data_IF_287957200935
#
_entry.id   IF_287957200935
#
_cell.length_a   1.000
_cell.length_b   1.000
_cell.length_c   1.000
_cell.angle_alpha   90.00
_cell.angle_beta   90.00
_cell.angle_gamma   90.00
#
_symmetry.space_group_name_H-M   'P 1'
#
loop_
_entity.id
_entity.type
_entity.pdbx_description
1 polymer ?
#
# COMPACT_ATOMS: atom_id res chain seq x y z
N UNK A 1 26.05 8.98 -1.34
CA UNK A 1 25.19 9.63 -1.77
C UNK A 1 24.06 9.21 -0.99
N UNK A 2 23.65 10.20 -0.20
CA UNK A 2 22.25 9.75 0.37
C UNK A 2 21.04 9.73 -0.54
N UNK A 3 20.32 8.25 -0.89
CA UNK A 3 19.57 8.24 -1.54
C UNK A 3 18.20 9.06 -1.37
N UNK A 4 17.87 10.24 -1.41
CA UNK A 4 16.67 10.93 -1.60
C UNK A 4 15.62 9.95 -1.55
N UNK A 5 14.17 9.51 -1.15
CA UNK A 5 13.11 8.19 -1.38
C UNK A 5 12.84 9.15 -2.40
N UNK A 6 12.81 10.26 -2.86
CA UNK A 6 11.56 10.50 -3.95
C UNK A 6 11.95 10.09 -5.07
N UNK A 7 13.54 9.66 -5.11
CA UNK A 7 14.14 9.45 -6.81
C UNK A 7 13.87 8.15 -7.13
N UNK A 8 13.19 7.30 -6.44
CA UNK A 8 12.02 5.98 -6.84
C UNK A 8 11.39 5.94 -7.72
N UNK A 9 10.59 7.40 -7.72
CA UNK A 9 9.68 6.86 -8.86
C UNK A 9 10.08 7.24 -10.24
N UNK A 10 11.46 7.61 -10.49
CA UNK A 10 12.17 7.95 -11.56
C UNK A 10 12.21 6.85 -12.11
N UNK A 11 12.48 5.67 -11.29
CA UNK A 11 13.00 4.31 -11.49
C UNK A 11 11.70 3.25 -11.97
N UNK A 12 10.41 3.70 -11.50
CA UNK A 12 9.05 3.09 -11.87
C UNK A 12 8.78 3.96 -13.05
N UNK A 13 9.07 5.38 -13.32
CA UNK A 13 8.69 5.44 -14.81
C UNK A 13 9.33 5.28 -15.66
N UNK A 14 10.76 4.88 -15.37
CA UNK A 14 12.05 5.35 -16.63
C UNK A 14 11.43 3.52 -17.13
N UNK A 15 11.23 2.64 -16.28
CA UNK A 15 11.04 1.35 -16.91
C UNK A 15 9.94 1.04 -17.34
N UNK A 16 9.05 1.60 -16.84
CA UNK A 16 7.62 1.55 -17.63
C UNK A 16 7.63 2.35 -19.20
N UNK A 17 8.21 3.83 -19.00
CA UNK A 17 8.41 4.05 -20.53
C UNK A 17 9.86 3.35 -21.53
N UNK A 18 10.97 2.66 -20.69
CA UNK A 18 11.99 2.29 -21.92
C UNK A 18 11.26 0.75 -21.76
N UNK A 19 10.82 0.28 -21.14
CA UNK A 19 11.11 -1.68 -20.99
C UNK A 19 9.79 -1.63 -21.49
N UNK A 20 8.31 -0.89 -21.04
CA UNK A 20 7.01 -1.55 -20.54
C UNK A 20 7.25 -2.05 -19.63
N UNK A 21 7.78 -2.23 -18.63
CA UNK A 21 7.73 -2.82 -16.85
C UNK A 21 6.77 -2.27 -16.25
N UNK A 22 5.63 -2.82 -16.26
CA UNK A 22 4.74 -1.81 -14.80
C UNK A 22 4.93 -2.48 -13.69
N UNK A 23 5.14 -1.58 -12.41
CA UNK A 23 4.74 -2.79 -10.94
C UNK A 23 4.12 -3.73 -10.87
N UNK A 24 4.45 -4.73 -9.95
CA UNK A 24 3.32 -5.81 -9.94
C UNK A 24 2.24 -5.62 -9.13
N UNK A 25 2.52 -4.14 -8.05
CA UNK A 25 1.68 -3.71 -6.97
C UNK A 25 1.18 -2.49 -7.03
N UNK A 26 0.36 -2.11 -6.86
CA UNK A 26 0.17 -0.73 -6.80
C UNK A 26 0.74 0.35 -6.39
N UNK A 27 0.99 1.33 -6.65
CA UNK A 27 1.34 2.57 -6.27
C UNK A 27 0.32 3.46 -5.81
N UNK A 28 -1.24 3.06 -5.52
CA UNK A 28 -2.28 3.72 -4.83
C UNK A 28 -2.07 3.15 -3.16
N UNK A 29 -1.77 3.44 -2.12
CA UNK A 29 -1.40 2.82 -1.02
C UNK A 29 -3.04 2.30 -0.42
N UNK A 30 -3.87 3.02 -0.90
CA UNK A 30 -5.31 2.74 -0.85
C UNK A 30 -6.15 1.30 -1.14
N UNK A 31 -5.72 0.89 -2.42
CA UNK A 31 -5.71 -0.18 -3.26
C UNK A 31 -4.72 -1.66 -2.97
N UNK A 32 -3.88 -1.43 -1.76
CA UNK A 32 -3.12 -2.54 -1.77
C UNK A 32 -4.17 -3.75 -1.10
N UNK A 33 -4.88 -3.43 -0.05
CA UNK A 33 -5.69 -4.14 0.62
C UNK A 33 -6.50 -5.20 -0.09
N UNK A 34 -7.29 -4.54 -1.38
CA UNK A 34 -8.14 -5.35 -2.08
C UNK A 34 -7.37 -5.61 -3.43
N UNK A 35 -6.08 -5.69 -3.83
CA UNK A 35 -4.90 -6.30 -4.57
C UNK A 35 -4.62 -7.59 -3.46
N UNK A 36 -4.20 -7.55 -2.40
CA UNK A 36 -3.80 -8.52 -1.39
C UNK A 36 -5.13 -9.65 -1.26
N UNK A 37 -5.67 -8.82 -1.45
CA UNK A 37 -7.42 -9.53 -1.12
C UNK A 37 -7.25 -11.00 -2.30
N UNK A 38 -7.05 -10.36 -3.68
CA UNK A 38 -7.34 -11.26 -4.79
C UNK A 38 -5.88 -12.02 -5.17
N UNK A 39 -5.03 -11.95 -4.38
CA UNK A 39 -3.66 -12.89 -4.33
C UNK A 39 -3.38 -13.64 -3.47
N UNK A 40 -3.96 -13.32 -2.05
CA UNK A 40 -3.78 -14.56 -0.64
C UNK A 40 -5.12 -15.17 -0.76
N UNK A 41 -4.80 -16.74 -0.37
CA UNK A 41 -5.72 -17.40 0.41
C UNK A 41 -6.68 -16.72 1.19
N UNK A 42 -7.96 -17.17 1.34
CA UNK A 42 -8.82 -16.34 2.79
C UNK A 42 -8.42 -16.74 3.68
N UNK A 43 -7.45 -17.72 3.99
CA UNK A 43 -7.00 -17.86 5.71
C UNK A 43 -5.74 -16.66 6.08
N UNK A 44 -5.03 -16.58 4.94
CA UNK A 44 -3.92 -15.68 4.70
C UNK A 44 -4.63 -14.21 4.88
N UNK A 45 -5.57 -13.80 4.24
CA UNK A 45 -5.56 -12.58 3.90
C UNK A 45 -6.35 -12.10 5.05
N UNK A 46 -7.18 -12.84 5.93
CA UNK A 46 -8.51 -12.78 6.75
C UNK A 46 -7.14 -12.75 8.57
N UNK A 47 -6.06 -13.46 8.66
CA UNK A 47 -5.03 -13.16 9.59
C UNK A 47 -4.02 -12.11 9.46
N UNK A 48 -3.38 -11.25 8.49
CA UNK A 48 -2.95 -10.37 8.01
C UNK A 48 -4.34 -9.37 8.16
N UNK A 49 -5.54 -9.20 7.78
CA UNK A 49 -6.72 -7.96 7.61
C UNK A 49 -7.51 -7.98 9.00
N UNK A 50 -6.62 -9.08 9.47
CA UNK A 50 -7.68 -8.92 10.98
C UNK A 50 -7.49 -8.43 12.18
N UNK A 51 -8.40 -8.21 13.00
CA UNK A 51 -7.96 -6.98 14.25
C UNK A 51 -8.88 -7.09 14.93
N UNK A 52 -8.24 -7.05 16.53
CA UNK A 52 -9.10 -7.08 17.61
C UNK A 52 -10.55 -6.73 17.79
N UNK A 53 -11.52 -7.91 17.84
CA UNK A 53 -13.12 -7.35 18.08
C UNK A 53 -13.62 -6.81 16.61
N UNK A 54 -14.06 -6.11 16.95
CA UNK A 54 -14.83 -5.30 15.48
C UNK A 54 -14.04 -4.73 14.63
N UNK A 55 -12.70 -4.39 14.92
CA UNK A 55 -11.58 -3.52 14.72
C UNK A 55 -11.92 -1.63 14.41
N UNK A 56 -12.73 -1.63 15.43
CA UNK A 56 -12.52 0.08 16.10
C UNK A 56 -11.53 0.77 16.72
N UNK A 57 -10.47 0.10 16.70
CA UNK A 57 -9.14 0.64 16.47
C UNK A 57 -8.21 1.09 15.64
N UNK A 58 -8.55 0.06 14.78
CA UNK A 58 -7.70 0.20 13.69
C UNK A 58 -8.25 1.54 12.63
N UNK A 59 -9.75 1.60 12.74
CA UNK A 59 -10.26 2.32 12.22
C UNK A 59 -10.09 3.93 12.79
N UNK A 60 -9.82 4.06 14.32
CA UNK A 60 -9.03 5.23 14.79
C UNK A 60 -7.91 5.20 14.74
N UNK A 61 -6.87 4.46 14.20
CA UNK A 61 -5.48 4.29 14.30
C UNK A 61 -5.70 5.09 12.19
N UNK A 62 -6.60 4.75 11.93
CA UNK A 62 -6.46 5.83 10.16
C UNK A 62 -7.16 7.21 10.48
N UNK A 63 -7.80 7.13 11.34
CA UNK A 63 -8.35 8.65 11.51
C UNK A 63 -7.51 9.79 12.45
N UNK A 64 -6.55 9.08 12.87
CA UNK A 64 -5.85 10.02 13.50
C UNK A 64 -5.12 10.70 12.34
N UNK A 65 -4.46 10.51 11.59
CA UNK A 65 -3.56 10.85 10.80
C UNK A 65 -4.59 12.02 9.81
N UNK A 66 -5.41 11.99 9.34
CA UNK A 66 -6.80 12.63 9.13
C UNK A 66 -7.16 13.82 9.79
N UNK A 67 -6.94 14.22 11.39
CA UNK A 67 -7.38 15.33 11.70
C UNK A 67 -6.07 16.04 11.82
N UNK A 68 -4.54 16.26 10.80
CA UNK A 68 -3.58 16.90 11.14
C UNK A 68 -3.50 17.56 9.85
N UNK A 69 -3.32 18.51 9.52
CA UNK A 69 -2.74 19.09 8.14
C UNK A 69 -1.11 19.26 7.68
N UNK A 70 -0.55 19.31 7.11
CA UNK A 70 0.91 20.03 6.93
C UNK A 70 0.38 21.36 6.32
#
# INVERSE_FOLDING_TARGET
>A
MSENYGDYQTEIYGRGALTGVLPNVTTDPRLLEAQAKKALGERSFNYVAGGAGEKATMDSNRLAFRQWKL
#
